data_IF_889598677775
#
_entry.id   IF_889598677775
#
_cell.length_a   1.000
_cell.length_b   1.000
_cell.length_c   1.000
_cell.angle_alpha   90.00
_cell.angle_beta   90.00
_cell.angle_gamma   90.00
#
_symmetry.space_group_name_H-M   'P 1'
#
loop_
_entity.id
_entity.type
_entity.pdbx_description
1 polymer ?
#
# COMPACT_ATOMS: atom_id res chain seq x y z
N UNK A 1 2.39 -36.46 -56.35
CA UNK A 1 2.13 -35.51 -55.43
C UNK A 1 1.14 -35.82 -54.10
N UNK A 2 1.93 -35.62 -52.97
CA UNK A 2 0.62 -35.70 -52.29
C UNK A 2 -0.45 -34.92 -52.08
N UNK A 3 -1.42 -34.93 -52.45
CA UNK A 3 -2.66 -33.97 -51.91
C UNK A 3 -3.33 -33.86 -50.42
N UNK A 4 -2.66 -32.67 -49.82
CA UNK A 4 -2.74 -32.74 -48.13
C UNK A 4 -4.43 -32.45 -48.20
N UNK A 5 -5.39 -33.19 -47.69
CA UNK A 5 -6.36 -32.95 -47.60
C UNK A 5 -6.80 -31.52 -46.57
N UNK A 6 -8.03 -30.82 -47.39
CA UNK A 6 -8.85 -29.54 -46.77
C UNK A 6 -8.82 -30.07 -44.86
N UNK A 7 -8.92 -30.59 -44.50
CA UNK A 7 -9.26 -31.26 -43.04
C UNK A 7 -8.23 -31.44 -42.01
N UNK A 8 -6.65 -31.51 -42.86
CA UNK A 8 -5.96 -31.59 -42.04
C UNK A 8 -5.25 -30.03 -42.28
N UNK A 9 -5.68 -29.28 -42.98
CA UNK A 9 -5.58 -27.61 -43.35
C UNK A 9 -6.19 -27.31 -41.75
N UNK A 10 -7.40 -27.67 -41.80
CA UNK A 10 -8.42 -27.09 -40.91
C UNK A 10 -7.91 -27.36 -39.53
N UNK A 11 -7.26 -28.20 -39.03
CA UNK A 11 -7.15 -29.09 -37.93
C UNK A 11 -5.26 -28.12 -37.38
N UNK A 12 -4.70 -27.86 -38.28
CA UNK A 12 -3.47 -27.47 -38.23
C UNK A 12 -3.70 -25.82 -38.15
N UNK A 13 -4.89 -25.24 -38.55
CA UNK A 13 -5.24 -23.79 -38.22
C UNK A 13 -5.61 -23.40 -36.64
N UNK A 14 -6.72 -24.85 -36.19
CA UNK A 14 -7.59 -25.13 -34.97
C UNK A 14 -6.11 -24.99 -33.99
N UNK A 15 -5.08 -25.99 -33.89
CA UNK A 15 -4.32 -26.27 -33.22
C UNK A 15 -3.52 -25.22 -32.87
N UNK A 16 -3.01 -23.82 -33.57
CA UNK A 16 -2.24 -22.83 -34.35
C UNK A 16 -3.40 -22.00 -33.52
N UNK A 17 -4.94 -22.22 -33.57
CA UNK A 17 -5.38 -20.75 -32.92
C UNK A 17 -5.22 -21.25 -31.52
N UNK A 18 -5.05 -22.34 -30.96
CA UNK A 18 -5.34 -22.95 -29.45
C UNK A 18 -3.98 -22.11 -28.62
N UNK A 19 -2.79 -22.63 -29.42
CA UNK A 19 -1.53 -22.15 -29.12
C UNK A 19 -1.51 -20.28 -28.81
N UNK A 20 -2.18 -19.58 -29.59
CA UNK A 20 -2.17 -18.30 -29.67
C UNK A 20 -2.61 -17.59 -28.08
N UNK A 21 -3.86 -18.21 -27.65
CA UNK A 21 -4.10 -18.37 -25.95
C UNK A 21 -3.40 -18.01 -24.66
N UNK A 22 -2.09 -18.79 -25.25
CA UNK A 22 -1.07 -18.32 -23.90
C UNK A 22 -0.37 -17.35 -24.01
N UNK A 23 -1.11 -16.11 -24.45
CA UNK A 23 -0.58 -15.10 -24.30
C UNK A 23 -0.98 -15.16 -22.07
N UNK A 24 0.11 -15.58 -21.51
CA UNK A 24 -0.07 -15.13 -20.28
C UNK A 24 -0.06 -13.80 -20.45
N UNK A 25 -1.65 -13.32 -19.78
CA UNK A 25 -1.83 -12.10 -19.17
C UNK A 25 -0.50 -11.65 -18.25
N UNK A 26 0.42 -11.39 -17.73
CA UNK A 26 1.11 -10.95 -17.06
C UNK A 26 0.44 -10.67 -16.08
N UNK A 27 0.40 -10.91 -14.49
CA UNK A 27 -0.80 -10.11 -13.85
C UNK A 27 -0.40 -8.80 -13.41
N UNK A 28 -1.33 -7.94 -13.69
CA UNK A 28 -0.89 -6.12 -13.08
C UNK A 28 -1.31 -6.19 -11.92
N UNK A 29 -0.03 -5.87 -11.24
CA UNK A 29 0.07 -5.49 -9.65
C UNK A 29 -0.68 -4.32 -9.28
N UNK A 30 -2.06 -4.06 -8.84
CA UNK A 30 -2.58 -2.65 -8.66
C UNK A 30 -2.02 -2.17 -7.33
N UNK A 31 -1.63 -0.99 -7.28
CA UNK A 31 -1.63 -0.04 -5.51
C UNK A 31 -2.09 0.83 -5.60
N UNK A 32 -3.64 1.01 -4.48
CA UNK A 32 -3.46 2.16 -4.45
C UNK A 32 -2.74 3.19 -3.80
N UNK A 33 -2.96 4.53 -3.42
CA UNK A 33 -1.82 5.56 -2.84
C UNK A 33 -2.53 6.60 -2.28
N UNK A 34 -3.53 6.27 -1.21
CA UNK A 34 -4.40 7.14 -0.52
C UNK A 34 -3.79 8.64 0.30
N UNK A 35 -3.59 9.88 -0.40
CA UNK A 35 -2.80 10.63 0.49
C UNK A 35 -3.42 11.93 -0.20
N UNK A 36 -2.99 12.95 0.99
CA UNK A 36 -3.80 13.91 0.69
C UNK A 36 -2.96 15.03 -0.60
N UNK A 37 -3.48 14.78 -1.60
CA UNK A 37 -2.97 15.92 -2.58
C UNK A 37 -3.34 16.77 -2.84
N UNK A 38 -4.35 17.81 -1.93
CA UNK A 38 -5.09 19.61 -2.18
C UNK A 38 -5.02 19.31 -0.34
N UNK A 39 -5.10 20.52 -0.31
CA UNK A 39 -5.44 21.45 1.22
C UNK A 39 -3.90 21.62 1.71
N UNK A 40 -3.90 21.70 3.01
CA UNK A 40 -2.71 22.31 3.74
C UNK A 40 -1.74 21.22 3.75
N UNK A 41 -2.08 20.03 3.76
CA UNK A 41 -1.21 18.48 3.77
C UNK A 41 -0.44 18.33 1.98
N UNK A 42 -0.92 18.81 1.75
CA UNK A 42 -0.68 18.62 -0.33
C UNK A 42 0.98 18.36 -0.53
N UNK A 43 1.79 19.29 0.34
CA UNK A 43 2.93 19.07 -0.14
C UNK A 43 3.65 17.42 0.71
N UNK A 44 2.97 17.07 1.74
CA UNK A 44 3.43 15.90 2.22
C UNK A 44 2.82 14.57 1.16
N UNK A 45 1.59 14.57 0.63
CA UNK A 45 1.41 14.20 -0.32
C UNK A 45 2.00 13.85 -1.51
N UNK A 46 2.68 15.00 -2.23
CA UNK A 46 3.24 15.45 -3.05
C UNK A 46 4.56 14.55 -2.84
N UNK A 47 5.28 14.70 -1.85
CA UNK A 47 6.73 13.72 -1.41
C UNK A 47 6.63 12.52 -1.28
N UNK A 48 5.51 11.81 -1.04
CA UNK A 48 4.98 10.90 -0.83
C UNK A 48 5.41 10.20 -2.65
N UNK A 49 4.21 10.76 -2.87
CA UNK A 49 4.15 9.96 -4.70
C UNK A 49 5.57 10.46 -5.61
N UNK A 50 6.42 11.33 -5.17
CA UNK A 50 7.91 11.40 -5.57
C UNK A 50 8.53 9.86 -4.51
N UNK A 51 8.59 10.00 -3.73
CA UNK A 51 9.49 8.87 -3.15
C UNK A 51 8.70 6.91 -3.81
N UNK A 52 7.49 6.88 -3.91
CA UNK A 52 6.39 5.85 -4.35
C UNK A 52 7.54 5.77 -5.82
N UNK A 53 7.14 7.01 -6.82
CA UNK A 53 7.82 6.85 -8.04
C UNK A 53 9.49 6.43 -8.44
N UNK A 54 10.19 6.93 -7.16
CA UNK A 54 11.28 6.45 -6.81
C UNK A 54 11.69 5.00 -6.64
N UNK A 55 10.82 4.35 -5.78
CA UNK A 55 11.19 3.54 -5.40
C UNK A 55 10.26 1.90 -6.55
N UNK A 56 9.70 2.54 -7.51
CA UNK A 56 8.71 1.43 -8.81
C UNK A 56 10.18 2.08 -9.58
N UNK A 57 10.42 2.95 -9.81
CA UNK A 57 11.65 3.07 -10.87
C UNK A 57 12.96 1.84 -10.39
N UNK A 58 12.95 1.78 -9.08
CA UNK A 58 14.37 0.80 -8.59
C UNK A 58 13.42 -0.73 -8.66
N UNK A 59 12.75 -1.17 -8.76
CA UNK A 59 11.95 -1.94 -8.79
C UNK A 59 12.23 -2.99 -10.70
N UNK A 60 11.95 -1.96 -10.88
CA UNK A 60 11.92 -1.58 -12.51
C UNK A 60 11.24 -3.16 -12.98
N UNK A 61 9.62 -2.96 -12.18
CA UNK A 61 8.81 -4.11 -12.54
C UNK A 61 7.42 -3.30 -13.54
N UNK A 62 7.19 -3.61 -15.02
CA UNK A 62 6.51 -2.71 -15.75
C UNK A 62 4.92 -2.80 -15.34
N UNK A 63 4.79 -3.97 -14.44
CA UNK A 63 3.76 -4.50 -14.01
C UNK A 63 3.16 -3.96 -12.86
N UNK A 64 3.27 -2.75 -12.22
CA UNK A 64 3.36 -2.17 -11.57
C UNK A 64 2.21 -1.09 -11.68
N UNK A 65 1.33 -1.23 -11.25
CA UNK A 65 0.39 0.37 -11.77
C UNK A 65 -0.42 1.05 -10.28
N UNK A 66 0.50 2.30 -9.83
CA UNK A 66 0.00 3.19 -9.16
C UNK A 66 -1.55 4.16 -9.37
N UNK A 67 -1.98 3.42 -8.28
CA UNK A 67 -3.90 4.67 -8.69
C UNK A 67 -3.60 5.59 -7.75
N UNK A 68 -3.01 6.74 -7.51
CA UNK A 68 -2.86 7.71 -6.08
C UNK A 68 -4.81 8.62 -6.50
N UNK A 69 -5.22 8.50 -5.34
CA UNK A 69 -6.49 9.36 -4.76
C UNK A 69 -5.85 10.28 -3.70
N UNK A 70 -6.84 11.16 -3.87
CA UNK A 70 -6.70 12.57 -2.55
C UNK A 70 -7.73 12.52 -1.69
N UNK A 71 -7.02 12.39 -0.62
CA UNK A 71 -8.02 12.02 0.87
C UNK A 71 -8.16 13.06 1.50
N UNK A 72 -7.87 14.41 0.77
CA UNK A 72 -8.23 15.62 1.16
C UNK A 72 -7.77 15.84 2.70
N UNK A 73 -7.36 14.59 2.89
CA UNK A 73 -6.95 14.61 4.77
C UNK A 73 -8.39 14.51 5.49
N UNK A 74 -9.29 14.43 4.67
CA UNK A 74 -11.08 14.05 5.40
C UNK A 74 -11.46 12.52 5.42
N UNK A 75 -11.65 11.99 6.95
CA UNK A 75 -12.04 10.44 6.50
C UNK A 75 -13.36 10.10 5.65
N UNK A 76 -13.95 10.91 5.37
CA UNK A 76 -15.25 10.31 4.53
C UNK A 76 -14.50 10.59 3.26
N UNK A 77 -13.86 11.58 2.52
CA UNK A 77 -13.52 11.71 1.17
C UNK A 77 -12.49 10.46 1.34
N UNK A 78 -11.47 9.73 2.26
CA UNK A 78 -10.76 8.73 2.02
C UNK A 78 -11.17 7.56 2.33
N UNK A 79 -12.49 7.30 2.66
CA UNK A 79 -13.44 6.08 2.50
C UNK A 79 -13.86 6.40 0.95
N UNK A 80 -14.50 7.19 0.49
CA UNK A 80 -14.78 7.49 -1.17
C UNK A 80 -13.41 7.35 -1.94
N UNK A 81 -12.56 7.58 -1.73
CA UNK A 81 -11.30 7.29 -3.00
C UNK A 81 -10.88 5.79 -2.50
N UNK A 82 -11.01 5.13 -0.71
CA UNK A 82 -10.90 3.67 -1.05
C UNK A 82 -12.28 2.59 -1.49
N UNK A 83 -13.50 3.21 -2.02
CA UNK A 83 -14.38 2.56 -2.79
C UNK A 83 -14.02 3.10 -4.40
N UNK A 84 -13.42 3.85 -4.58
CA UNK A 84 -12.98 4.15 -6.05
C UNK A 84 -12.00 2.99 -6.45
N UNK A 85 -10.71 2.79 -5.71
CA UNK A 85 -9.63 2.37 -5.32
C UNK A 85 -10.24 0.60 -5.97
N UNK A 86 -11.15 0.10 -4.97
CA UNK A 86 -11.78 -1.21 -4.82
C UNK A 86 -12.40 -1.41 -6.09
N UNK A 87 -13.17 -0.40 -7.06
CA UNK A 87 -13.72 -0.48 -8.09
C UNK A 87 -13.09 -0.45 -9.45
N UNK A 88 -11.70 -0.34 -9.46
CA UNK A 88 -10.66 -0.34 -10.13
C UNK A 88 -10.10 -1.87 -9.91
N UNK A 89 -9.92 -2.20 -9.27
CA UNK A 89 -9.25 -4.09 -8.80
C UNK A 89 -8.68 -3.69 -7.41
N UNK A 90 -8.32 -2.42 -6.74
CA UNK A 90 -6.77 -2.47 -6.26
C UNK A 90 -7.69 -3.24 -4.92
N UNK A 91 -6.39 -4.04 -4.42
CA UNK A 91 -6.74 -4.64 -3.03
C UNK A 91 -5.79 -4.27 -1.72
N UNK A 92 -4.38 -3.92 -2.32
CA UNK A 92 -3.28 -3.15 -1.72
C UNK A 92 -3.07 -2.05 -1.97
N UNK A 93 -3.20 -0.72 -0.53
CA UNK A 93 -3.21 0.76 -0.60
C UNK A 93 -2.34 0.78 0.40
N UNK A 94 -1.74 1.54 -0.03
CA UNK A 94 -0.52 2.29 0.63
C UNK A 94 -1.09 3.90 1.31
N UNK A 95 -1.20 4.29 2.65
CA UNK A 95 -1.99 5.19 3.00
C UNK A 95 -3.18 4.55 3.94
N UNK A 96 -3.99 5.56 4.26
CA UNK A 96 -3.57 7.12 4.41
C UNK A 96 -2.43 7.15 5.51
N UNK A 97 -2.18 8.38 5.50
CA UNK A 97 -0.71 8.97 6.77
C UNK A 97 -1.44 8.89 7.87
N UNK A 98 -2.63 9.88 8.39
CA UNK A 98 -3.11 10.38 9.16
C UNK A 98 -4.25 9.25 9.46
N UNK A 99 -3.86 9.20 11.29
CA UNK A 99 -4.74 8.78 11.82
C UNK A 99 -6.70 8.41 12.17
N UNK A 100 -6.45 10.13 12.12
CA UNK A 100 -7.88 10.37 11.90
C UNK A 100 -9.12 9.71 10.47
N UNK A 101 -7.84 9.19 9.30
CA UNK A 101 -8.71 8.71 8.05
C UNK A 101 -8.56 7.38 8.03
N UNK A 102 -8.62 6.68 9.19
CA UNK A 102 -8.51 5.13 9.12
C UNK A 102 -9.98 4.52 9.72
N UNK A 103 -11.15 5.96 10.13
CA UNK A 103 -12.42 5.47 10.97
C UNK A 103 -12.94 4.12 10.16
N UNK A 104 -13.45 4.73 8.84
CA UNK A 104 -14.65 4.15 8.14
C UNK A 104 -13.95 2.73 7.12
N UNK A 105 -12.56 2.86 7.19
CA UNK A 105 -11.98 1.98 6.44
C UNK A 105 -11.80 0.34 6.61
N UNK A 106 -12.56 -0.39 8.01
CA UNK A 106 -12.74 -1.13 8.49
C UNK A 106 -13.92 -1.60 7.92
N UNK A 107 -14.88 -0.89 6.78
CA UNK A 107 -15.62 -1.67 5.90
C UNK A 107 -15.41 -2.35 4.83
N UNK A 108 -14.48 -1.63 4.15
CA UNK A 108 -13.26 -2.32 3.05
C UNK A 108 -12.80 -3.26 3.44
N UNK A 109 -13.16 -4.31 4.04
CA UNK A 109 -12.37 -6.17 4.76
C UNK A 109 -11.93 -6.67 3.62
N UNK A 110 -12.02 -6.78 2.43
CA UNK A 110 -11.24 -7.37 0.96
C UNK A 110 -10.11 -6.68 0.68
N UNK A 111 -9.45 -5.48 0.91
CA UNK A 111 -8.38 -4.86 0.85
C UNK A 111 -8.10 -4.38 1.87
N UNK A 112 -6.58 -4.08 1.94
CA UNK A 112 -5.24 -4.15 2.78
C UNK A 112 -4.94 -2.50 2.61
N UNK A 113 -4.84 -2.24 4.01
CA UNK A 113 -4.32 -0.81 4.28
C UNK A 113 -2.89 -0.64 4.74
N UNK A 114 -1.88 0.14 4.10
CA UNK A 114 -0.65 -0.14 4.79
C UNK A 114 -0.25 1.55 4.90
N UNK A 115 -1.10 2.36 6.65
CA UNK A 115 -1.39 2.95 7.15
C UNK A 115 0.44 3.66 7.45
N UNK A 116 0.56 4.54 6.69
CA UNK A 116 1.63 5.61 7.60
C UNK A 116 1.45 6.62 8.44
N UNK A 117 0.41 6.16 9.62
CA UNK A 117 0.37 6.64 10.76
C UNK A 117 1.51 6.08 12.02
N UNK A 118 1.79 6.76 12.69
CA UNK A 118 2.67 6.41 13.99
C UNK A 118 2.14 6.25 15.09
N UNK A 119 0.33 5.96 14.97
CA UNK A 119 -0.55 5.16 16.09
C UNK A 119 0.22 3.52 15.72
N UNK A 120 -0.37 3.00 16.91
CA UNK A 120 -0.36 1.45 17.13
C UNK A 120 -1.71 1.07 17.28
N UNK A 121 -2.04 0.64 15.67
CA UNK A 121 -3.27 -0.24 15.08
C UNK A 121 -3.46 -1.51 15.76
N UNK A 122 -4.61 -1.98 16.42
CA UNK A 122 -4.34 -3.21 16.62
C UNK A 122 -5.30 -3.88 15.79
N UNK A 123 -6.77 -3.02 15.65
CA UNK A 123 -8.10 -3.61 14.94
C UNK A 123 -8.41 -2.50 14.51
N UNK A 124 -9.12 -2.52 13.08
CA UNK A 124 -9.04 -3.77 12.48
C UNK A 124 -8.14 -4.34 11.48
N UNK A 125 -8.05 -5.71 11.29
CA UNK A 125 -7.05 -6.64 10.85
C UNK A 125 -6.24 -6.12 9.50
N UNK A 126 -7.63 -5.31 8.59
CA UNK A 126 -7.44 -5.11 7.05
C UNK A 126 -6.37 -3.63 6.97
N UNK A 127 -5.88 -3.43 8.55
CA UNK A 127 -4.76 -1.85 8.64
C UNK A 127 -4.35 -2.58 9.70
N UNK A 128 -2.79 -2.21 8.69
CA UNK A 128 -1.09 -2.55 9.08
C UNK A 128 -0.70 -1.26 9.28
N UNK A 129 -0.64 -0.69 10.18
CA UNK A 129 0.29 0.03 10.89
C UNK A 129 1.36 -0.19 10.10
N UNK A 130 2.34 0.91 8.95
CA UNK A 130 3.72 0.72 8.55
C UNK A 130 4.50 2.01 8.92
N UNK A 131 4.46 2.80 9.66
CA UNK A 131 4.65 3.77 10.35
C UNK A 131 5.64 3.87 11.69
N UNK A 132 6.48 4.48 11.68
CA UNK A 132 7.60 4.61 13.00
C UNK A 132 6.38 4.94 13.94
N UNK A 133 6.53 4.17 15.29
CA UNK A 133 5.72 4.32 15.95
C UNK A 133 6.21 4.47 17.60
N UNK A 134 5.72 5.25 18.54
CA UNK A 134 6.49 5.02 19.40
C UNK A 134 7.35 3.95 20.26
N UNK A 135 6.56 2.77 19.89
CA UNK A 135 6.65 1.61 20.39
C UNK A 135 8.00 1.01 20.26
N UNK A 136 8.33 0.97 18.67
CA UNK A 136 9.30 0.98 18.14
C UNK A 136 10.66 1.70 17.93
N UNK A 137 10.42 3.11 18.51
CA UNK A 137 11.39 3.76 18.60
C UNK A 137 12.19 3.35 19.97
N UNK A 138 11.23 3.19 21.17
CA UNK A 138 11.49 2.84 22.16
C UNK A 138 12.08 1.45 22.40
N UNK A 139 11.52 0.46 21.83
CA UNK A 139 12.48 -0.99 21.47
C UNK A 139 14.03 -0.54 21.16
N UNK A 140 14.32 0.28 20.30
CA UNK A 140 15.60 0.67 19.13
C UNK A 140 16.21 0.80 20.52
N UNK A 141 15.68 2.74 21.26
CA UNK A 141 16.51 2.84 22.47
C UNK A 141 17.16 1.81 23.48
N UNK A 142 16.21 1.10 23.93
CA UNK A 142 16.46 0.18 25.20
C UNK A 142 17.48 -1.26 24.27
N UNK A 143 17.60 -1.53 23.00
CA UNK A 143 18.48 -2.33 22.44
C UNK A 143 19.73 -1.62 22.63
N UNK A 144 19.80 -0.33 21.82
CA UNK A 144 21.06 0.00 21.82
C UNK A 144 21.37 0.37 23.38
N UNK A 145 20.63 0.47 24.42
CA UNK A 145 20.94 0.28 26.18
C UNK A 145 21.80 -0.54 26.15
N UNK A 146 21.14 -1.61 25.75
CA UNK A 146 21.69 -2.94 26.13
C UNK A 146 22.89 -3.37 25.42
N UNK A 147 23.23 -3.02 24.21
CA UNK A 147 24.11 -3.48 23.17
C UNK A 147 25.42 -2.55 24.26
N UNK A 148 25.00 -0.99 24.98
CA UNK A 148 26.78 -0.15 25.19
C UNK A 148 26.74 -0.17 26.59
N UNK A 149 25.79 -1.14 27.42
CA UNK A 149 25.64 -1.16 28.82
C UNK A 149 25.29 -0.11 29.78
N UNK A 150 24.65 1.10 29.01
CA UNK A 150 23.97 2.25 29.62
C UNK A 150 23.09 1.64 30.59
N UNK A 151 23.45 1.97 32.19
CA UNK A 151 22.59 1.65 32.83
C UNK A 151 21.64 2.66 33.73
N UNK A 152 21.44 3.83 33.20
CA UNK A 152 20.59 4.99 33.23
C UNK A 152 20.09 5.41 32.29
N UNK A 153 18.68 5.90 31.87
CA UNK A 153 18.07 6.64 30.84
C UNK A 153 16.87 7.37 30.98
N UNK A 154 16.85 8.71 30.81
CA UNK A 154 15.86 9.59 31.10
C UNK A 154 15.08 9.59 29.64
N UNK A 155 13.77 9.41 30.24
CA UNK A 155 12.94 10.06 28.95
C UNK A 155 12.13 11.43 29.16
N UNK A 156 12.63 12.70 28.12
CA UNK A 156 11.84 13.57 27.97
C UNK A 156 10.44 13.02 27.45
N UNK A 157 9.33 12.94 27.82
CA UNK A 157 8.34 12.66 27.18
C UNK A 157 7.30 13.98 27.23
N UNK A 158 6.60 14.66 26.53
CA UNK A 158 5.69 15.73 26.10
C UNK A 158 4.46 15.49 26.62
N UNK A 159 3.49 16.29 27.00
CA UNK A 159 2.46 15.90 27.59
C UNK A 159 1.55 16.22 26.48
N UNK A 160 1.23 14.66 25.53
CA UNK A 160 0.70 14.53 24.49
C UNK A 160 0.00 13.76 24.52
N UNK A 161 -1.34 12.95 23.43
CA UNK A 161 -1.36 11.76 22.81
C UNK A 161 -0.34 11.11 23.10
N UNK A 162 0.47 11.16 23.03
CA UNK A 162 2.03 9.64 22.88
C UNK A 162 2.09 9.40 24.41
N UNK A 163 1.77 9.78 25.26
CA UNK A 163 2.05 9.54 26.96
C UNK A 163 1.70 8.32 26.66
N UNK A 164 0.51 8.36 26.72
CA UNK A 164 0.00 6.36 26.91
C UNK A 164 0.69 5.66 25.77
N UNK A 165 1.00 6.04 25.33
CA UNK A 165 1.57 4.75 24.03
C UNK A 165 3.09 4.68 24.41
N UNK A 166 3.72 5.30 25.51
CA UNK A 166 4.99 5.60 26.34
C UNK A 166 4.93 4.68 27.13
N UNK A 167 4.13 5.27 28.03
CA UNK A 167 3.96 4.51 29.71
C UNK A 167 3.31 3.40 29.96
#
# INVERSE_FOLDING_TARGET
KMKISSKIIVLLIFISAFNLQKLQAQEEIKIGLLIPLSGKQSDIGKSIIKSVRLAINKIDNPNIQIFPKDTENDPIKTLEAAKELRLEGVKVVIGPIFNNNLIYLDELKEMIFLSLTNKNIKDPKNIISAGINASSQIKTIMKFKKINNINKTIFLIPNSDFKEEIE
#
